data_IF_137430760186
#
_entry.id   IF_137430760186
#
_cell.length_a   1.000
_cell.length_b   1.000
_cell.length_c   1.000
_cell.angle_alpha   90.00
_cell.angle_beta   90.00
_cell.angle_gamma   90.00
#
_symmetry.space_group_name_H-M   'P 1'
#
loop_
_entity.id
_entity.type
_entity.pdbx_description
1 polymer ?
#
# COMPACT_ATOMS: atom_id res chain seq x y z
N UNK A 1 -17.57 18.02 -6.30
CA UNK A 1 -15.98 17.29 -6.21
C UNK A 1 -16.04 17.16 -5.14
N UNK A 2 -15.67 15.88 -4.69
CA UNK A 2 -15.48 15.33 -3.20
C UNK A 2 -14.30 16.28 -1.96
N UNK A 3 -14.35 16.82 -0.95
CA UNK A 3 -13.30 17.38 -0.43
C UNK A 3 -12.07 16.21 -0.42
N UNK A 4 -12.13 14.97 -0.17
CA UNK A 4 -11.03 14.38 -0.54
C UNK A 4 -10.39 14.50 -1.74
N UNK A 5 -11.09 14.62 -2.91
CA UNK A 5 -10.61 15.27 -4.03
C UNK A 5 -9.60 16.77 -4.44
N UNK A 6 -10.22 17.45 -3.49
CA UNK A 6 -9.64 18.52 -3.58
C UNK A 6 -8.62 18.60 -2.68
N UNK A 7 -8.56 18.28 -1.52
CA UNK A 7 -7.54 17.78 -0.57
C UNK A 7 -6.06 17.42 -0.95
N UNK A 8 -6.71 16.33 -2.29
CA UNK A 8 -5.25 15.67 -2.55
C UNK A 8 -5.02 16.46 -3.85
N UNK A 9 -6.01 17.05 -4.80
CA UNK A 9 -5.02 18.21 -5.16
C UNK A 9 -4.14 19.53 -4.75
N UNK A 10 -4.80 19.38 -3.68
CA UNK A 10 -3.85 20.86 -2.76
C UNK A 10 -2.99 20.32 -2.44
N UNK A 11 -2.17 18.94 -1.35
CA UNK A 11 -1.42 18.20 -1.48
C UNK A 11 -0.52 18.54 -2.42
N UNK A 12 -0.65 17.33 -3.28
CA UNK A 12 0.13 17.56 -4.39
C UNK A 12 0.72 18.47 -5.44
N UNK A 13 -0.08 19.80 -5.21
CA UNK A 13 0.44 20.93 -5.84
C UNK A 13 1.75 21.56 -4.97
N UNK A 14 1.55 20.79 -3.83
CA UNK A 14 2.57 21.33 -2.41
C UNK A 14 3.75 20.58 -2.78
N UNK A 15 4.00 19.53 -3.01
CA UNK A 15 5.11 18.96 -3.29
C UNK A 15 5.99 18.51 -4.33
N UNK A 16 7.44 18.83 -4.69
CA UNK A 16 7.89 18.87 -5.12
C UNK A 16 8.16 17.97 -6.50
N UNK A 17 8.89 17.52 -7.70
CA UNK A 17 8.74 16.85 -8.57
C UNK A 17 9.56 15.74 -8.18
N UNK A 18 9.12 14.35 -8.40
CA UNK A 18 10.22 13.07 -7.89
C UNK A 18 9.59 12.32 -6.63
N UNK A 19 8.79 13.37 -5.94
CA UNK A 19 8.10 12.97 -4.55
C UNK A 19 6.81 11.78 -4.78
N UNK A 20 6.97 10.77 -4.28
CA UNK A 20 5.26 9.94 -4.17
C UNK A 20 4.28 10.29 -3.09
N UNK A 21 3.83 10.35 -3.10
CA UNK A 21 2.61 10.83 -2.19
C UNK A 21 1.52 9.37 -1.68
N UNK A 22 1.80 8.87 -0.93
CA UNK A 22 1.07 7.30 -0.26
C UNK A 22 -0.31 7.96 0.51
N UNK A 23 -1.26 7.76 -0.11
CA UNK A 23 -2.68 8.17 0.96
C UNK A 23 -2.86 7.26 1.57
N UNK A 24 -3.09 7.17 3.32
CA UNK A 24 -2.96 6.20 4.32
C UNK A 24 -4.53 6.24 4.07
N UNK A 25 -4.74 4.75 3.68
CA UNK A 25 -6.15 4.34 3.98
C UNK A 25 -6.69 3.87 5.01
N UNK A 26 -6.15 3.10 6.06
CA UNK A 26 -6.18 2.36 7.13
C UNK A 26 -7.54 3.04 7.75
N UNK A 27 -8.57 2.32 7.85
CA UNK A 27 -9.76 2.04 8.77
C UNK A 27 -10.81 3.09 7.98
N UNK A 28 -10.28 3.40 6.81
CA UNK A 28 -11.25 3.81 6.12
C UNK A 28 -12.04 2.69 5.07
N UNK A 29 -13.40 3.16 4.90
CA UNK A 29 -14.31 1.98 3.99
C UNK A 29 -13.40 2.23 2.36
N UNK A 30 -13.58 1.01 1.50
CA UNK A 30 -13.19 1.55 0.35
C UNK A 30 -14.47 2.76 -0.63
N UNK A 31 -15.07 2.93 -0.10
CA UNK A 31 -16.02 4.47 -0.87
C UNK A 31 -15.42 5.73 -0.75
N UNK A 32 -14.67 5.38 0.01
CA UNK A 32 -13.99 6.47 0.56
C UNK A 32 -12.64 6.26 -0.01
N UNK A 33 -11.79 5.26 -0.52
CA UNK A 33 -11.02 4.76 -1.46
C UNK A 33 -10.83 5.51 -2.54
N UNK A 34 -12.19 5.09 -2.76
CA UNK A 34 -12.80 5.02 -4.48
C UNK A 34 -12.62 6.54 -4.86
N UNK A 35 -13.45 7.02 -3.93
CA UNK A 35 -13.02 8.37 -4.28
C UNK A 35 -11.71 9.39 -4.30
N UNK A 36 -10.89 9.29 -3.98
CA UNK A 36 -9.32 9.19 -3.77
C UNK A 36 -9.12 8.85 -5.42
N UNK A 37 -9.47 7.08 -5.51
CA UNK A 37 -9.06 6.30 -6.92
C UNK A 37 -9.69 7.25 -7.84
N UNK A 38 -10.75 7.94 -8.10
CA UNK A 38 -11.73 8.73 -9.07
C UNK A 38 -11.69 10.08 -8.87
N UNK A 39 -9.92 10.54 -8.21
CA UNK A 39 -9.45 12.03 -8.31
C UNK A 39 -8.08 12.24 -8.97
N UNK A 40 -7.76 10.50 -9.26
CA UNK A 40 -6.77 9.94 -9.63
C UNK A 40 -5.51 9.77 -9.21
N UNK A 41 -5.89 9.42 -7.98
CA UNK A 41 -4.87 8.83 -6.76
C UNK A 41 -4.78 7.31 -7.25
N UNK A 42 -3.17 6.59 -7.36
CA UNK A 42 -2.78 5.53 -7.44
C UNK A 42 -2.40 4.60 -6.46
N UNK A 43 -1.74 5.70 -5.14
CA UNK A 43 -0.52 5.13 -4.77
C UNK A 43 -1.77 4.97 -2.83
N UNK A 44 -2.12 3.59 -2.37
CA UNK A 44 -2.52 3.73 -1.17
C UNK A 44 -1.58 2.87 0.00
N UNK A 45 -1.46 3.38 1.14
CA UNK A 45 -1.22 2.35 2.36
C UNK A 45 -1.70 1.95 3.31
N UNK A 46 -1.71 0.94 3.82
CA UNK A 46 -2.54 -0.25 4.56
C UNK A 46 -1.51 -0.47 5.79
N UNK A 47 -1.96 -0.70 6.88
CA UNK A 47 -1.35 -0.99 8.53
C UNK A 47 -1.79 -2.75 8.30
N UNK A 48 -2.81 -3.43 8.05
CA UNK A 48 -3.36 -4.59 8.58
C UNK A 48 -3.12 -5.14 7.03
N UNK A 49 -2.50 -6.42 7.13
CA UNK A 49 -2.61 -7.44 5.80
C UNK A 49 -3.89 -7.71 5.17
N UNK A 50 -4.66 -8.11 6.72
CA UNK A 50 -6.11 -8.33 6.08
C UNK A 50 -6.91 -7.62 5.22
N UNK A 51 -6.83 -6.47 6.03
CA UNK A 51 -7.44 -5.10 5.47
C UNK A 51 -7.19 -5.02 3.87
N UNK A 52 -5.59 -4.51 4.01
CA UNK A 52 -4.98 -4.51 2.43
C UNK A 52 -5.39 -5.41 1.74
N UNK A 53 -6.09 -6.62 2.15
CA UNK A 53 -5.97 -7.70 1.14
C UNK A 53 -7.60 -7.68 0.25
N UNK A 54 -8.37 -6.91 1.68
CA UNK A 54 -9.87 -7.09 1.16
C UNK A 54 -10.18 -6.24 -0.11
N UNK A 55 -9.33 -5.17 0.73
CA UNK A 55 -9.54 -3.66 -0.07
C UNK A 55 -8.64 -3.86 -1.76
N UNK A 56 -7.71 -4.81 -1.71
CA UNK A 56 -7.31 -5.03 -3.18
C UNK A 56 -8.45 -6.12 -3.77
N UNK A 57 -9.42 -6.85 -3.22
CA UNK A 57 -10.03 -7.90 -4.21
C UNK A 57 -11.17 -6.60 -4.28
N UNK A 58 -11.95 -5.89 -3.50
CA UNK A 58 -12.45 -4.73 -3.57
C UNK A 58 -12.42 -3.67 -4.69
N UNK A 59 -11.13 -3.40 -4.61
CA UNK A 59 -11.04 -1.95 -5.94
C UNK A 59 -10.43 -2.12 -7.02
N UNK A 60 -10.10 -1.33 -8.07
CA UNK A 60 -9.29 -1.30 -9.52
C UNK A 60 -8.15 -2.03 -8.80
N UNK A 61 -7.12 -3.04 -9.60
CA UNK A 61 -6.44 -3.24 -9.59
C UNK A 61 -5.29 -2.69 -10.30
N UNK A 62 -5.29 -1.60 -10.51
CA UNK A 62 -4.34 -0.46 -10.99
C UNK A 62 -3.93 0.32 -9.85
N UNK A 63 -4.43 0.21 -8.60
CA UNK A 63 -3.59 0.62 -7.72
C UNK A 63 -2.42 0.13 -7.00
N UNK A 64 -1.50 1.15 -6.71
CA UNK A 64 -0.08 0.69 -5.96
C UNK A 64 -0.66 0.52 -4.48
N UNK A 65 -0.51 -0.37 -4.19
CA UNK A 65 -0.56 -0.44 -2.36
C UNK A 65 0.74 -0.36 -1.43
N UNK A 66 0.81 -0.67 -0.33
CA UNK A 66 2.05 -0.28 0.68
C UNK A 66 1.69 -0.62 1.63
N UNK A 67 2.14 -1.42 2.19
CA UNK A 67 2.12 -1.77 3.44
C UNK A 67 3.00 -0.94 4.53
N UNK A 68 2.48 -0.17 5.15
CA UNK A 68 2.56 0.67 5.94
C UNK A 68 2.95 0.50 7.55
N UNK A 69 2.31 -0.36 7.86
CA UNK A 69 2.56 -0.89 9.12
C UNK A 69 3.38 -1.80 9.58
N UNK A 70 3.36 -2.57 10.93
CA UNK A 70 4.08 -3.43 11.18
C UNK A 70 3.43 -4.99 10.46
N UNK A 71 4.45 -5.66 10.16
CA UNK A 71 4.32 -7.03 8.96
C UNK A 71 5.04 -8.00 10.65
N UNK A 72 3.67 -8.72 10.41
CA UNK A 72 4.05 -10.30 11.07
C UNK A 72 4.39 -11.63 10.07
N UNK A 73 5.49 -11.89 10.09
CA UNK A 73 5.97 -13.16 9.26
C UNK A 73 4.96 -13.90 8.52
N UNK A 74 3.69 -14.35 9.31
CA UNK A 74 2.84 -15.67 8.79
C UNK A 74 1.74 -14.54 8.57
N UNK A 75 1.80 -13.40 8.15
CA UNK A 75 0.80 -12.37 7.80
C UNK A 75 1.35 -12.57 6.20
N UNK A 76 2.43 -12.61 5.63
CA UNK A 76 2.84 -11.81 4.53
C UNK A 76 2.42 -12.76 3.03
N UNK A 77 1.65 -13.81 3.31
CA UNK A 77 1.12 -14.92 1.96
C UNK A 77 0.17 -14.03 1.85
N UNK A 78 -0.37 -13.34 2.65
CA UNK A 78 -1.79 -12.56 2.00
C UNK A 78 -1.91 -11.20 1.25
N UNK A 79 -0.34 -10.26 1.26
CA UNK A 79 0.15 -9.37 0.69
C UNK A 79 0.83 -10.06 -0.60
N UNK A 80 1.74 -10.44 -0.56
CA UNK A 80 2.61 -10.80 -1.19
C UNK A 80 2.13 -10.71 -2.84
N UNK A 81 1.23 -11.49 -3.28
CA UNK A 81 0.72 -11.96 -4.59
C UNK A 81 1.00 -10.14 -5.27
N UNK A 82 0.52 -9.14 -4.57
CA UNK A 82 0.26 -7.82 -4.97
C UNK A 82 1.14 -6.46 -4.85
N UNK A 83 1.58 -6.86 -3.14
CA UNK A 83 1.62 -5.51 -2.67
C UNK A 83 2.90 -4.88 -3.67
N UNK A 84 3.26 -3.57 -3.80
CA UNK A 84 4.20 -2.61 -4.14
C UNK A 84 5.49 -2.34 -3.58
N UNK A 85 5.41 -2.00 -1.75
CA UNK A 85 6.48 -1.63 -0.91
C UNK A 85 5.64 -2.00 0.09
N UNK A 86 6.81 -2.84 1.16
CA UNK A 86 6.65 -3.14 2.28
C UNK A 86 7.76 -2.57 3.24
N UNK A 87 7.02 -1.12 3.65
CA UNK A 87 7.32 -0.81 4.98
C UNK A 87 7.75 -1.08 6.06
N UNK A 88 8.74 -0.32 6.88
CA UNK A 88 9.22 -0.77 8.77
C UNK A 88 9.75 -2.41 8.38
N UNK A 89 10.86 -2.79 7.93
CA UNK A 89 11.01 -4.22 7.46
C UNK A 89 12.42 -4.12 8.75
N UNK A 90 12.92 -4.35 9.70
CA UNK A 90 13.03 -3.84 11.29
C UNK A 90 14.09 -4.95 11.73
N UNK A 91 14.20 -6.60 10.96
CA UNK A 91 15.33 -7.46 10.86
C UNK A 91 15.74 -7.90 9.64
N UNK A 92 16.85 -9.12 9.92
CA UNK A 92 16.58 -10.15 9.09
C UNK A 92 15.93 -11.05 8.46
N UNK A 93 15.25 -11.35 9.99
CA UNK A 93 14.39 -12.83 9.51
C UNK A 93 12.82 -12.17 8.95
N UNK A 94 12.08 -10.94 9.22
CA UNK A 94 11.17 -10.56 8.02
C UNK A 94 11.60 -10.30 6.63
N UNK A 95 12.97 -10.03 6.67
CA UNK A 95 13.30 -9.83 5.02
C UNK A 95 13.12 -11.08 4.23
N UNK A 96 14.17 -12.36 4.51
CA UNK A 96 14.01 -13.44 4.52
C UNK A 96 12.47 -13.81 4.02
N UNK A 97 11.71 -14.13 5.23
CA UNK A 97 10.06 -14.46 5.45
C UNK A 97 9.57 -13.72 3.71
N UNK A 98 9.83 -12.22 3.69
CA UNK A 98 9.22 -11.96 2.89
C UNK A 98 10.08 -12.20 1.24
N UNK A 99 11.15 -12.77 1.23
CA UNK A 99 11.88 -13.30 0.02
C UNK A 99 11.58 -14.80 -0.35
N UNK A 100 11.03 -15.28 0.98
CA UNK A 100 10.46 -16.81 0.66
C UNK A 100 9.22 -16.21 -0.02
N UNK A 101 8.22 -15.67 0.51
CA UNK A 101 6.58 -15.46 -0.11
C UNK A 101 6.69 -14.75 -1.52
N UNK A 102 7.21 -13.33 -1.91
CA UNK A 102 7.90 -13.03 -3.09
C UNK A 102 8.32 -14.35 -4.14
N UNK A 103 9.56 -15.59 -3.74
CA UNK A 103 9.65 -16.27 -4.58
C UNK A 103 8.79 -17.48 -4.94
N UNK A 104 7.46 -17.61 -4.00
CA UNK A 104 6.87 -18.53 -4.60
C UNK A 104 5.78 -17.39 -5.46
N UNK A 105 5.23 -16.39 -5.17
CA UNK A 105 4.81 -15.88 -6.49
C UNK A 105 5.61 -15.44 -8.07
N UNK A 106 6.53 -15.19 -7.19
CA UNK A 106 7.73 -14.97 -9.07
C UNK A 106 7.63 -13.17 -8.88
N UNK A 107 7.82 -13.20 -7.91
CA UNK A 107 7.77 -11.59 -7.78
C UNK A 107 9.37 -11.30 -7.10
N UNK A 108 9.32 -9.71 -7.50
CA UNK A 108 10.62 -9.42 -6.44
C UNK A 108 9.72 -8.20 -5.40
N UNK A 109 10.09 -8.12 -4.47
CA UNK A 109 9.63 -6.83 -3.88
C UNK A 109 10.21 -6.28 -2.80
N UNK A 110 9.64 -4.76 -3.01
CA UNK A 110 10.59 -3.83 -2.67
C UNK A 110 10.19 -3.37 -1.53
N UNK A 111 11.10 -3.23 -0.51
CA UNK A 111 11.47 -3.36 1.02
C UNK A 111 11.50 -1.76 1.44
N UNK A 112 11.46 -1.05 2.04
CA UNK A 112 12.21 -0.11 3.47
C UNK A 112 12.68 -0.56 4.32
N UNK A 113 13.42 -0.64 4.99
CA UNK A 113 14.78 -1.10 5.76
C UNK A 113 14.47 -0.24 7.16
N UNK A 114 14.10 -0.14 8.02
CA UNK A 114 13.75 0.45 9.23
C UNK A 114 14.94 0.80 10.34
#
# INVERSE_FOLDING_TARGET
MSDIACQLSFVRSTLPGGVTLVAVSKTHPAEVIREAYDAGHRVFGESRPQELREKHEALPKDIEWHMIGHLQTNKIKYIAPFVALIHSVDSARLAEAIQREAAKCGRTLEILLE
#
